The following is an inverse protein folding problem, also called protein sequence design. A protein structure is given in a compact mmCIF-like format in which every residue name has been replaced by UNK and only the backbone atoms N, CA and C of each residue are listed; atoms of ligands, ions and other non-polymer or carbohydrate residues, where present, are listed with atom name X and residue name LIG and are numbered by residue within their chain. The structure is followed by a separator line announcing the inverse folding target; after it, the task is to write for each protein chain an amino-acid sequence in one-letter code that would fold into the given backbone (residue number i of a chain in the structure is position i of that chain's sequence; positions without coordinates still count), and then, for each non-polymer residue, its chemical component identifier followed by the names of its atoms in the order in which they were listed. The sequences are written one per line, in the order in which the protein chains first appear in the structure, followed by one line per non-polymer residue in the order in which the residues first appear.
data_IF_671940205118
#
_entry.id   IF_671940205118
#
_cell.length_a   1.000
_cell.length_b   1.000
_cell.length_c   1.000
_cell.angle_alpha   90.00
_cell.angle_beta   90.00
_cell.angle_gamma   90.00
#
_symmetry.space_group_name_H-M   'P 1'
#
loop_
_entity.id
_entity.type
_entity.pdbx_description
1 polymer ?
#
# COMPACT_ATOMS: atom_id res chain seq x y z
N UNK A 1 3.62 -18.23 25.99
CA UNK A 1 4.16 -16.80 25.80
C UNK A 1 5.59 -16.84 25.21
N UNK A 2 5.66 -16.76 24.40
CA UNK A 2 6.78 -16.82 23.25
C UNK A 2 7.61 -15.58 23.80
N UNK A 3 9.62 -16.48 23.66
CA UNK A 3 10.57 -15.49 23.61
C UNK A 3 11.16 -15.06 22.07
N UNK A 4 11.67 -13.86 21.55
CA UNK A 4 12.15 -13.63 20.62
C UNK A 4 13.48 -13.58 21.27
N UNK A 5 14.60 -14.33 20.57
CA UNK A 5 16.20 -13.65 20.92
C UNK A 5 16.73 -13.81 19.77
N UNK A 6 17.83 -12.74 19.12
CA UNK A 6 18.84 -12.59 18.09
C UNK A 6 20.25 -12.35 18.78
N UNK A 7 20.88 -12.62 17.86
CA UNK A 7 22.62 -12.03 18.15
C UNK A 7 22.61 -10.76 17.42
N UNK A 8 22.73 -9.61 17.75
CA UNK A 8 23.26 -8.58 16.91
C UNK A 8 24.48 -8.08 17.70
N UNK A 9 25.51 -7.59 17.12
CA UNK A 9 26.69 -6.50 17.45
C UNK A 9 26.41 -5.46 18.19
N UNK A 10 26.84 -5.17 19.13
CA UNK A 10 26.93 -4.68 20.60
C UNK A 10 26.89 -3.22 20.02
N UNK A 11 27.56 -2.55 19.24
CA UNK A 11 27.84 -1.63 18.51
C UNK A 11 26.30 -1.26 17.57
N UNK A 12 25.96 -1.97 16.62
CA UNK A 12 24.82 -1.83 15.83
C UNK A 12 23.48 -1.74 17.55
N UNK A 13 23.62 -2.76 18.42
CA UNK A 13 22.69 -2.30 19.62
C UNK A 13 22.66 -1.00 19.96
N UNK A 14 23.28 -0.64 19.99
CA UNK A 14 23.76 0.75 21.03
C UNK A 14 23.13 1.97 20.29
N UNK A 15 23.50 1.67 18.61
CA UNK A 15 23.00 3.23 18.13
C UNK A 15 21.64 2.90 17.87
N UNK A 16 21.16 1.52 17.76
CA UNK A 16 19.81 1.62 17.79
C UNK A 16 18.75 1.86 18.82
N UNK A 17 19.04 1.52 20.27
CA UNK A 17 18.93 2.01 21.50
C UNK A 17 18.74 3.55 21.51
N UNK A 18 19.78 4.11 21.27
CA UNK A 18 19.68 5.52 21.18
C UNK A 18 18.46 6.09 20.15
N UNK A 19 18.12 5.61 19.04
CA UNK A 19 17.45 6.03 18.04
C UNK A 19 15.82 5.77 18.74
N UNK A 20 15.75 4.94 19.77
CA UNK A 20 14.42 4.55 20.06
C UNK A 20 14.19 5.31 21.49
N UNK A 21 15.21 5.38 21.78
CA UNK A 21 15.45 6.23 23.04
C UNK A 21 14.82 7.50 23.09
N UNK A 22 14.97 8.82 21.70
CA UNK A 22 14.53 9.42 21.44
C UNK A 22 12.95 9.70 21.42
N UNK A 23 12.31 8.46 21.08
CA UNK A 23 11.07 8.33 20.50
C UNK A 23 10.52 7.65 22.23
N UNK A 24 11.16 7.47 22.93
CA UNK A 24 10.61 6.79 24.24
C UNK A 24 10.23 5.67 24.26
N UNK A 25 11.04 4.76 23.54
CA UNK A 25 10.95 2.95 23.05
C UNK A 25 11.79 2.79 23.73
N UNK A 26 11.69 1.21 24.11
CA UNK A 26 13.14 0.27 24.24
C UNK A 26 13.26 -0.09 22.48
N UNK A 27 14.57 -1.15 22.73
CA UNK A 27 14.69 -1.81 21.35
C UNK A 27 13.54 -3.33 21.68
N UNK A 28 13.41 -3.70 22.62
CA UNK A 28 12.28 -4.76 22.74
C UNK A 28 11.23 -4.00 22.85
N UNK A 29 10.55 -2.65 23.25
CA UNK A 29 9.17 -2.35 23.06
C UNK A 29 8.59 -2.35 21.34
N UNK A 30 10.02 -1.77 20.50
CA UNK A 30 10.08 -1.94 18.76
C UNK A 30 9.54 -2.88 18.59
N UNK A 31 10.42 -3.59 18.67
CA UNK A 31 10.50 -5.50 18.02
C UNK A 31 9.01 -6.07 18.63
N UNK A 32 8.68 -6.02 19.68
CA UNK A 32 7.48 -6.23 20.02
C UNK A 32 6.27 -5.57 19.24
N UNK A 33 6.29 -4.13 19.11
CA UNK A 33 5.20 -3.33 18.23
C UNK A 33 5.47 -4.03 17.16
N UNK A 34 6.48 -4.45 16.57
CA UNK A 34 6.86 -4.31 15.35
C UNK A 34 6.07 -5.78 14.65
N UNK A 35 6.24 -6.96 15.67
CA UNK A 35 6.01 -8.18 15.51
C UNK A 35 4.43 -8.07 15.49
N UNK A 36 4.08 -7.33 16.33
CA UNK A 36 2.16 -7.07 16.43
C UNK A 36 1.80 -6.81 14.95
N UNK A 37 2.40 -5.47 14.87
CA UNK A 37 1.45 -5.17 13.62
C UNK A 37 1.83 -5.98 12.30
N UNK A 38 3.21 -7.03 12.44
CA UNK A 38 2.71 -7.77 10.91
C UNK A 38 1.83 -8.81 11.30
N UNK A 39 1.59 -9.48 12.86
CA UNK A 39 0.57 -10.63 13.03
C UNK A 39 -0.87 -9.66 12.82
N UNK A 40 -0.82 -8.68 13.10
CA UNK A 40 -2.49 -7.92 12.67
C UNK A 40 -2.71 -7.55 11.05
N UNK A 41 -1.95 -7.15 9.99
CA UNK A 41 -1.81 -6.34 9.31
C UNK A 41 -1.36 -7.15 7.94
N UNK A 42 -0.83 -8.75 8.20
CA UNK A 42 -0.22 -8.92 7.28
C UNK A 42 0.99 -8.50 6.56
N UNK A 43 1.08 -7.27 6.59
CA UNK A 43 2.10 -6.59 5.98
C UNK A 43 3.89 -6.79 6.73
N UNK A 44 5.01 -6.68 6.16
CA UNK A 44 6.15 -6.46 6.69
C UNK A 44 6.84 -5.27 6.69
N UNK A 45 7.18 -4.39 7.66
CA UNK A 45 8.22 -3.31 7.33
C UNK A 45 8.71 -3.04 6.55
N UNK A 46 9.62 -4.82 6.08
CA UNK A 46 10.38 -4.88 5.06
C UNK A 46 9.65 -5.49 3.44
N UNK A 47 8.71 -5.48 3.35
CA UNK A 47 7.87 -5.33 1.51
C UNK A 47 8.24 -4.26 1.19
N UNK A 48 8.74 -4.07 -0.03
CA UNK A 48 9.03 -3.42 -0.86
C UNK A 48 10.73 -2.82 -1.07
N UNK A 49 10.85 -3.67 0.68
CA UNK A 49 12.45 -2.75 0.92
C UNK A 49 13.76 -2.79 -0.22
N UNK A 50 13.52 -3.57 -0.65
CA UNK A 50 14.38 -4.30 -1.99
C UNK A 50 13.89 -4.27 -3.37
N UNK A 51 12.72 -3.40 -3.36
CA UNK A 51 12.46 -2.86 -5.08
C UNK A 51 13.09 -1.62 -5.04
N UNK A 52 13.28 -0.74 -6.22
CA UNK A 52 13.56 0.22 -6.38
C UNK A 52 12.70 0.99 -6.40
N UNK A 53 12.56 2.73 -6.25
CA UNK A 53 11.88 3.65 -5.98
C UNK A 53 10.28 3.15 -6.61
N UNK A 54 10.73 3.00 -8.34
CA UNK A 54 9.57 2.17 -8.71
C UNK A 54 8.69 1.22 -8.06
N UNK A 55 9.10 0.08 -7.33
CA UNK A 55 8.28 -1.09 -7.04
C UNK A 55 7.94 -0.62 -5.45
N UNK A 56 8.28 0.11 -4.92
CA UNK A 56 8.10 0.67 -3.58
C UNK A 56 6.29 1.24 -3.99
N UNK A 57 5.86 1.57 -4.96
CA UNK A 57 4.82 2.38 -5.58
C UNK A 57 4.09 1.32 -5.96
N UNK A 58 4.47 0.39 -6.25
CA UNK A 58 3.28 -0.77 -7.01
C UNK A 58 2.78 -2.27 -6.40
N UNK A 59 3.64 -2.16 -4.87
CA UNK A 59 3.39 -3.68 -3.85
C UNK A 59 2.40 -4.25 -3.53
N UNK A 60 1.64 -2.84 -3.17
CA UNK A 60 0.11 -3.54 -2.04
C UNK A 60 -0.87 -2.98 -2.97
N UNK A 61 -0.85 -1.56 -2.86
CA UNK A 61 -2.29 -0.46 -3.82
C UNK A 61 -2.73 -1.48 -5.05
N UNK A 62 -1.37 -1.61 -5.74
CA UNK A 62 -1.70 -2.12 -7.41
C UNK A 62 -2.17 -3.50 -7.45
N UNK A 63 -1.31 -3.96 -6.53
CA UNK A 63 -2.11 -5.55 -6.52
C UNK A 63 -3.33 -5.57 -5.67
N UNK A 64 -3.75 -4.55 -4.95
CA UNK A 64 -5.38 -4.71 -4.52
C UNK A 64 -6.41 -4.25 -5.65
N UNK A 65 -5.78 -3.24 -6.69
CA UNK A 65 -6.33 -2.67 -7.42
C UNK A 65 -6.62 -3.22 -8.44
N UNK A 66 -5.78 -4.84 -8.88
CA UNK A 66 -5.72 -5.56 -9.77
C UNK A 66 -6.39 -6.79 -9.32
N UNK A 67 -6.71 -7.05 -8.32
CA UNK A 67 -7.54 -7.97 -7.43
C UNK A 67 -8.80 -7.20 -7.36
N UNK A 68 -9.22 -5.93 -7.26
CA UNK A 68 -10.30 -5.61 -7.61
C UNK A 68 -10.86 -5.66 -8.88
N UNK A 69 -9.96 -5.12 -10.51
CA UNK A 69 -10.26 -5.44 -11.75
C UNK A 69 -10.82 -6.91 -12.07
N UNK A 70 -9.99 -7.89 -11.71
CA UNK A 70 -10.44 -9.02 -11.74
C UNK A 70 -11.88 -9.40 -11.29
N UNK A 71 -11.73 -9.19 -9.54
CA UNK A 71 -13.56 -9.56 -9.27
C UNK A 71 -14.12 -9.17 -10.01
N UNK A 72 -14.27 -7.79 -10.26
CA UNK A 72 -15.50 -7.14 -11.39
C UNK A 72 -15.16 -7.71 -12.61
N UNK A 73 -14.07 -8.34 -13.21
CA UNK A 73 -14.73 -9.24 -14.42
C UNK A 73 -15.27 -10.61 -14.30
N UNK A 74 -15.03 -10.70 -13.29
CA UNK A 74 -15.67 -12.47 -12.55
C UNK A 74 -17.29 -12.05 -12.13
N UNK A 75 -17.31 -11.19 -12.03
CA UNK A 75 -18.93 -10.58 -11.71
C UNK A 75 -18.99 -11.20 -9.76
N UNK A 76 -18.04 -11.02 -9.23
CA UNK A 76 -18.04 -11.55 -7.52
C UNK A 76 -18.27 -9.50 -7.14
N UNK A 77 -17.93 -8.54 -7.73
CA UNK A 77 -18.48 -7.61 -7.70
C UNK A 77 -18.96 -6.39 -8.66
N UNK A 78 -19.83 -6.00 -8.44
CA UNK A 78 -20.52 -4.76 -9.70
C UNK A 78 -19.52 -4.37 -10.21
N UNK A 79 -19.62 -4.35 -11.51
CA UNK A 79 -18.41 -3.43 -12.43
C UNK A 79 -18.92 -2.25 -12.15
N UNK A 80 -18.08 -0.93 -12.11
CA UNK A 80 -18.84 0.26 -12.21
C UNK A 80 -17.80 1.04 -13.32
N UNK A 81 -17.70 0.36 -14.42
CA UNK A 81 -17.83 0.71 -15.54
C UNK A 81 -18.98 1.80 -16.30
N UNK A 82 -19.35 3.01 -16.70
CA UNK A 82 -19.83 3.68 -17.04
C UNK A 82 -20.91 2.74 -18.21
N UNK A 83 -22.43 2.03 -17.91
CA UNK A 83 -23.26 1.35 -18.65
C UNK A 83 -23.26 1.90 -20.41
N UNK A 84 -22.81 2.97 -20.71
CA UNK A 84 -22.74 3.40 -22.33
C UNK A 84 -21.17 3.70 -22.71
N UNK A 85 -20.62 3.15 -23.13
CA UNK A 85 -18.87 3.22 -23.29
C UNK A 85 -18.76 3.98 -24.19
N UNK A 86 -19.90 4.69 -25.24
CA UNK A 86 -20.18 5.38 -25.57
C UNK A 86 -19.85 7.48 -26.16
N UNK A 87 -20.75 7.09 -23.97
CA UNK A 87 -20.87 8.54 -23.36
C UNK A 87 -19.65 8.78 -22.94
N UNK A 88 -19.49 9.89 -22.86
CA UNK A 88 -18.12 10.50 -22.51
C UNK A 88 -18.86 11.71 -21.18
N UNK A 89 -18.35 11.43 -19.85
CA UNK A 89 -19.13 12.26 -19.16
C UNK A 89 -18.93 13.81 -19.36
N UNK A 90 -19.68 14.63 -18.96
CA UNK A 90 -20.28 16.09 -18.70
C UNK A 90 -18.96 16.66 -18.07
N UNK A 91 -17.91 15.96 -16.83
CA UNK A 91 -17.16 16.82 -16.19
C UNK A 91 -15.41 16.56 -17.00
N UNK A 92 -15.61 15.30 -17.57
CA UNK A 92 -14.21 15.17 -19.01
C UNK A 92 -14.73 16.22 -19.79
N UNK A 93 -15.72 15.91 -20.23
CA UNK A 93 -16.09 17.95 -21.58
C UNK A 93 -15.52 18.45 -21.22
N UNK A 94 -16.04 19.11 -19.41
CA UNK A 94 -15.72 20.41 -18.90
C UNK A 94 -13.85 20.41 -18.89
N UNK A 95 -13.37 19.22 -18.50
CA UNK A 95 -11.67 19.33 -18.32
C UNK A 95 -11.69 19.26 -19.55
N UNK A 96 -11.77 19.06 -20.66
CA UNK A 96 -10.80 19.09 -22.11
C UNK A 96 -11.47 20.14 -22.86
N UNK A 97 -12.29 21.11 -22.16
CA UNK A 97 -13.01 22.14 -23.07
C UNK A 97 -13.54 22.00 -24.45
N UNK A 98 -14.16 20.62 -24.31
CA UNK A 98 -15.06 19.92 -25.90
C UNK A 98 -15.82 19.96 -25.25
N UNK A 99 -16.96 20.12 -26.57
CA UNK A 99 -18.44 19.50 -26.32
C UNK A 99 -19.22 18.47 -26.63
N UNK A 100 -20.00 17.95 -26.53
CA UNK A 100 -20.50 17.06 -26.28
C UNK A 100 -20.76 16.68 -27.67
N UNK A 101 -20.85 17.32 -28.63
CA UNK A 101 -21.46 17.57 -30.44
C UNK A 101 -20.14 17.10 -30.72
N UNK A 102 -18.51 17.93 -30.26
CA UNK A 102 -17.57 17.36 -31.14
C UNK A 102 -17.12 16.15 -30.49
N UNK A 103 -17.53 15.75 -29.46
CA UNK A 103 -17.04 13.87 -29.68
C UNK A 103 -18.84 13.27 -30.27
N UNK A 104 -19.24 13.90 -31.12
CA UNK A 104 -20.42 13.05 -31.65
C UNK A 104 -21.74 12.37 -30.89
N UNK A 105 -21.67 13.23 -29.75
CA UNK A 105 -23.20 12.62 -28.50
C UNK A 105 -23.95 13.36 -28.28
#
# INVERSE_FOLDING_TARGET
MALLQTTIDDDVKKRADEVFARSGLTSAMAVRVMVTQVANTGVSPFDGLFLGKGGRAYSDEVRRAMVREEAKEYGIIPDDAQDDPARVPDDLLDTWGITAEEVGQ
#
